data_IF_441082068692
#
_entry.id   IF_441082068692
#
_cell.length_a   1.000
_cell.length_b   1.000
_cell.length_c   1.000
_cell.angle_alpha   90.00
_cell.angle_beta   90.00
_cell.angle_gamma   90.00
#
_symmetry.space_group_name_H-M   'P 1'
#
loop_
_entity.id
_entity.type
_entity.pdbx_description
1 polymer ?
#
# COMPACT_ATOMS: atom_id res chain seq x y z
N UNK A 1 64.21 4.90 -38.81
CA UNK A 1 63.46 4.26 -37.56
C UNK A 1 62.69 4.84 -36.68
N UNK A 2 61.56 5.11 -36.85
CA UNK A 2 60.22 5.63 -36.20
C UNK A 2 59.55 4.15 -34.90
N UNK A 3 59.80 4.24 -33.36
CA UNK A 3 59.38 3.75 -32.33
C UNK A 3 57.88 4.15 -32.46
N UNK A 4 56.93 2.57 -32.72
CA UNK A 4 55.43 2.34 -32.06
C UNK A 4 54.97 3.54 -30.67
N UNK A 5 54.38 3.98 -30.64
CA UNK A 5 53.31 4.69 -29.52
C UNK A 5 52.80 3.77 -29.12
N UNK A 6 52.62 3.08 -27.49
CA UNK A 6 51.93 2.40 -26.92
C UNK A 6 50.41 2.74 -27.00
N UNK A 7 49.19 2.34 -27.53
CA UNK A 7 48.65 2.71 -27.52
C UNK A 7 47.54 2.25 -25.68
N UNK A 8 47.89 2.61 -24.99
CA UNK A 8 46.65 2.31 -23.51
C UNK A 8 45.35 2.20 -23.94
N UNK A 9 44.67 1.19 -23.81
CA UNK A 9 42.98 0.47 -24.10
C UNK A 9 42.80 1.15 -22.17
N UNK A 10 42.25 2.72 -21.99
CA UNK A 10 41.56 2.97 -20.96
C UNK A 10 40.53 1.83 -20.94
N UNK A 11 40.17 0.88 -20.22
CA UNK A 11 38.85 0.40 -19.73
C UNK A 11 38.49 1.02 -18.86
N UNK A 12 37.12 2.12 -19.73
CA UNK A 12 37.13 3.47 -18.35
C UNK A 12 35.85 2.48 -17.19
N UNK A 13 36.49 2.97 -16.43
CA UNK A 13 35.47 2.51 -14.74
C UNK A 13 34.05 2.81 -14.91
N UNK A 14 33.12 1.71 -15.31
CA UNK A 14 31.59 1.76 -15.12
C UNK A 14 31.30 2.76 -14.11
N UNK A 15 30.69 4.21 -14.57
CA UNK A 15 30.18 5.07 -13.67
C UNK A 15 29.18 4.45 -12.97
N UNK A 16 29.44 4.18 -11.24
CA UNK A 16 28.35 3.86 -10.40
C UNK A 16 27.33 4.81 -9.81
N UNK A 17 27.73 5.77 -10.31
CA UNK A 17 26.66 6.85 -10.22
C UNK A 17 25.11 6.80 -10.72
N UNK A 18 25.40 6.28 -11.74
CA UNK A 18 23.98 5.84 -12.72
C UNK A 18 22.93 5.06 -11.77
N UNK A 19 22.52 5.70 -11.06
CA UNK A 19 20.99 5.06 -11.10
C UNK A 19 19.93 4.60 -12.42
N UNK A 20 19.74 3.36 -12.28
CA UNK A 20 18.56 3.16 -12.83
C UNK A 20 17.12 3.83 -12.78
N UNK A 21 16.36 4.77 -13.65
CA UNK A 21 14.84 5.29 -13.29
C UNK A 21 14.68 4.52 -12.29
N UNK A 22 14.30 4.71 -11.21
CA UNK A 22 13.05 3.92 -10.12
C UNK A 22 11.78 3.93 -10.97
N UNK A 23 11.22 3.01 -10.92
CA UNK A 23 9.84 2.60 -11.94
C UNK A 23 9.08 3.53 -10.97
N UNK A 24 8.06 4.57 -11.14
CA UNK A 24 6.83 5.02 -10.29
C UNK A 24 5.63 4.72 -10.71
N UNK A 25 5.03 4.03 -10.34
CA UNK A 25 3.22 3.64 -10.74
C UNK A 25 2.97 5.09 -10.40
N UNK A 26 2.51 5.83 -11.28
CA UNK A 26 0.67 6.63 -11.61
C UNK A 26 -0.34 6.33 -12.21
N UNK A 27 -1.40 6.49 -11.59
CA UNK A 27 -2.86 5.83 -12.31
C UNK A 27 -3.33 6.74 -13.40
N UNK A 28 -4.06 6.27 -14.34
CA UNK A 28 -4.43 7.42 -15.76
C UNK A 28 -4.96 8.17 -14.94
N UNK A 29 -4.90 10.02 -15.59
CA UNK A 29 -5.10 10.80 -15.37
C UNK A 29 -6.78 10.98 -15.50
N UNK A 30 -7.30 10.23 -16.42
CA UNK A 30 -8.72 10.43 -16.74
C UNK A 30 -9.51 8.50 -16.01
N UNK A 31 -8.94 8.03 -14.53
CA UNK A 31 -9.60 7.50 -14.49
C UNK A 31 -10.77 7.74 -13.79
N UNK A 32 -11.77 6.98 -13.51
CA UNK A 32 -12.87 7.57 -13.09
C UNK A 32 -13.36 6.69 -11.29
N UNK A 33 -14.15 7.99 -10.78
CA UNK A 33 -14.29 6.87 -9.21
C UNK A 33 -15.52 6.22 -9.60
N UNK A 34 -15.28 4.71 -9.41
CA UNK A 34 -16.43 3.84 -9.13
C UNK A 34 -17.08 3.78 -7.57
N UNK A 35 -16.20 3.88 -7.03
CA UNK A 35 -16.60 3.63 -5.46
C UNK A 35 -16.12 4.90 -4.86
N UNK A 36 -16.88 5.33 -3.87
CA UNK A 36 -16.61 6.27 -2.42
C UNK A 36 -17.65 6.05 -1.54
N UNK A 37 -17.32 5.93 -0.35
CA UNK A 37 -18.39 5.05 0.54
C UNK A 37 -17.66 4.38 1.47
N UNK A 38 -18.60 4.31 2.93
CA UNK A 38 -19.24 3.46 3.88
C UNK A 38 -19.45 2.12 3.35
N UNK A 39 -18.60 0.90 3.77
CA UNK A 39 -19.52 -0.42 3.63
C UNK A 39 -19.77 -0.94 5.17
N UNK A 40 -20.97 -1.44 5.02
CA UNK A 40 -21.42 -1.64 6.58
C UNK A 40 -21.43 -2.92 6.93
N UNK A 41 -20.16 -3.63 7.31
CA UNK A 41 -19.96 -4.69 7.46
C UNK A 41 -20.07 -5.52 9.01
N UNK A 42 -21.06 -6.59 9.16
CA UNK A 42 -21.86 -7.50 10.08
C UNK A 42 -21.18 -8.58 10.58
N UNK A 43 -21.15 -8.55 12.16
CA UNK A 43 -22.05 -7.66 12.66
C UNK A 43 -21.72 -6.51 12.91
N UNK A 44 -22.54 -5.72 13.12
CA UNK A 44 -22.76 -4.16 13.20
C UNK A 44 -21.78 -4.03 14.41
N UNK A 45 -20.97 -2.35 14.31
CA UNK A 45 -20.58 -2.17 15.32
C UNK A 45 -18.77 -2.45 15.33
N UNK A 46 -18.11 -1.47 16.15
CA UNK A 46 -16.78 -1.51 17.05
C UNK A 46 -15.87 -0.85 15.69
N UNK A 47 -16.27 -0.74 14.50
CA UNK A 47 -15.20 -0.22 13.32
C UNK A 47 -16.53 -0.07 12.22
N UNK A 48 -15.72 0.84 11.35
CA UNK A 48 -16.16 1.25 10.03
C UNK A 48 -15.26 0.53 8.87
N UNK A 49 -16.01 0.13 7.74
CA UNK A 49 -14.93 0.04 6.55
C UNK A 49 -15.71 1.52 5.38
N UNK A 50 -14.17 1.99 4.84
CA UNK A 50 -14.85 3.09 4.19
C UNK A 50 -14.16 2.24 2.60
N UNK A 51 -14.47 2.53 1.83
CA UNK A 51 -13.61 2.02 0.39
C UNK A 51 -13.60 3.06 -0.75
N UNK A 52 -12.97 3.32 -1.32
CA UNK A 52 -12.62 4.67 -2.41
C UNK A 52 -11.94 3.80 -3.09
N UNK A 53 -12.34 3.80 -4.72
CA UNK A 53 -11.87 2.81 -5.78
C UNK A 53 -12.07 3.45 -7.26
N UNK A 54 -10.83 3.77 -8.05
CA UNK A 54 -11.30 4.12 -9.15
C UNK A 54 -10.94 3.24 -10.22
N UNK A 55 -11.51 3.17 -11.42
CA UNK A 55 -11.54 2.13 -12.63
C UNK A 55 -11.02 3.02 -13.61
N UNK A 56 -10.27 2.28 -14.94
CA UNK A 56 -10.62 2.65 -15.96
C UNK A 56 -9.89 1.34 -16.92
N UNK A 57 -10.56 1.58 -18.37
CA UNK A 57 -11.09 0.92 -19.42
C UNK A 57 -12.00 -1.17 -18.75
N UNK A 58 -12.53 -0.42 -17.68
CA UNK A 58 -13.17 -1.62 -16.89
C UNK A 58 -12.14 -2.22 -15.66
N UNK A 59 -11.35 -1.73 -15.17
CA UNK A 59 -10.00 -2.52 -14.72
C UNK A 59 -9.91 -1.48 -13.73
N UNK A 60 -10.04 -1.85 -11.80
CA UNK A 60 -9.50 -0.88 -11.12
C UNK A 60 -8.17 -0.95 -11.46
N UNK A 61 -7.57 0.65 -11.08
CA UNK A 61 -6.43 0.98 -11.14
C UNK A 61 -5.73 1.75 -10.20
N UNK A 62 -6.45 2.24 -8.93
CA UNK A 62 -5.94 2.63 -8.00
C UNK A 62 -7.74 2.55 -6.59
N UNK A 63 -7.33 2.00 -5.26
CA UNK A 63 -8.09 1.49 -4.29
C UNK A 63 -7.29 2.02 -2.99
N UNK A 64 -8.36 2.58 -2.09
CA UNK A 64 -8.08 2.38 -0.97
C UNK A 64 -9.44 1.94 0.13
N UNK A 65 -8.87 0.57 0.76
CA UNK A 65 -9.44 0.33 1.98
C UNK A 65 -9.43 0.15 3.31
N UNK A 66 -10.18 1.42 3.73
CA UNK A 66 -9.92 1.63 4.87
C UNK A 66 -10.52 1.22 6.23
N UNK A 67 -10.00 0.55 7.00
CA UNK A 67 -10.88 0.10 8.65
C UNK A 67 -10.81 0.89 9.12
N UNK A 68 -11.84 1.87 10.36
CA UNK A 68 -11.35 2.55 11.46
C UNK A 68 -11.91 2.17 12.14
N UNK A 69 -11.44 2.53 13.92
CA UNK A 69 -12.65 1.99 14.98
C UNK A 69 -13.65 3.55 15.11
N UNK A 70 -14.73 2.98 15.77
CA UNK A 70 -15.94 3.59 16.33
C UNK A 70 -15.85 4.55 17.24
N UNK A 71 -14.51 3.79 18.03
CA UNK A 71 -14.52 4.92 19.22
C UNK A 71 -12.33 5.30 18.71
N UNK A 72 -12.75 6.42 18.90
CA UNK A 72 -11.07 7.39 18.67
C UNK A 72 -10.89 7.96 19.92
N UNK A 73 -9.45 7.12 20.54
CA UNK A 73 -8.67 7.44 21.43
C UNK A 73 -8.60 9.38 21.91
N UNK A 74 -7.99 10.00 20.67
CA UNK A 74 -8.15 11.46 20.31
C UNK A 74 -8.52 12.00 19.54
N UNK A 75 -9.94 11.94 19.54
CA UNK A 75 -11.00 12.85 18.30
C UNK A 75 -10.68 13.95 18.03
N UNK A 76 -9.43 15.07 18.65
CA UNK A 76 -8.61 15.71 17.84
C UNK A 76 -7.79 15.86 16.68
N UNK A 77 -7.16 14.37 16.64
CA UNK A 77 -6.03 13.52 15.31
C UNK A 77 -6.84 12.96 14.35
N UNK A 78 -8.36 13.00 14.67
CA UNK A 78 -8.76 12.42 13.61
C UNK A 78 -9.92 11.06 13.73
N UNK A 79 -9.59 9.94 12.82
CA UNK A 79 -10.18 8.79 13.45
C UNK A 79 -8.85 7.87 13.02
N UNK A 80 -9.27 6.60 14.37
CA UNK A 80 -8.33 6.13 14.76
C UNK A 80 -8.45 4.44 13.32
N UNK A 81 -7.53 4.75 12.14
CA UNK A 81 -7.30 3.96 11.64
C UNK A 81 -6.86 2.19 12.37
N UNK A 82 -7.65 1.37 12.03
CA UNK A 82 -6.82 -0.10 12.14
C UNK A 82 -6.36 -1.29 11.32
N UNK A 83 -7.03 -0.78 10.35
CA UNK A 83 -6.04 -1.59 8.90
C UNK A 83 -6.42 -0.90 7.64
N UNK A 84 -5.38 -0.96 6.51
CA UNK A 84 -6.11 0.00 4.88
C UNK A 84 -5.06 -1.07 4.32
N UNK A 85 -5.42 -1.27 3.22
CA UNK A 85 -5.37 -1.71 2.36
C UNK A 85 -5.27 -0.66 1.27
N UNK A 86 -4.12 -0.26 0.28
CA UNK A 86 -3.91 0.59 -0.51
C UNK A 86 -2.79 0.67 -1.46
N UNK A 87 -3.11 1.60 -2.70
CA UNK A 87 -2.04 1.46 -3.69
C UNK A 87 -1.02 2.70 -3.52
N UNK A 88 -0.10 2.97 -3.50
CA UNK A 88 1.46 3.21 -2.90
C UNK A 88 2.35 2.88 -3.18
N UNK A 89 3.52 4.08 -3.58
CA UNK A 89 4.80 3.91 -3.47
C UNK A 89 5.45 2.37 -4.53
N UNK A 90 4.40 2.56 -6.22
CA UNK A 90 4.91 1.79 -6.92
C UNK A 90 4.23 -0.28 -5.94
N UNK A 91 3.49 -0.10 -5.08
CA UNK A 91 3.08 -1.14 -4.36
C UNK A 91 1.70 -1.33 -3.88
N UNK A 92 1.01 -2.61 -4.18
CA UNK A 92 -0.23 -2.92 -3.51
C UNK A 92 0.36 -3.16 -2.15
N UNK A 93 -0.38 -2.39 -1.21
CA UNK A 93 0.14 -3.35 0.70
C UNK A 93 -1.13 -2.63 1.72
N UNK A 94 -0.66 -3.58 2.78
CA UNK A 94 -1.36 -3.46 4.09
C UNK A 94 -0.67 -2.48 4.98
N UNK A 95 -1.52 -1.58 5.41
CA UNK A 95 -0.95 -1.05 6.28
C UNK A 95 -2.18 -1.72 8.31
N UNK A 96 -1.23 -2.30 9.20
CA UNK A 96 -1.73 -2.69 10.69
C UNK A 96 -1.28 -1.70 11.43
N UNK A 97 -2.09 -0.99 12.14
CA UNK A 97 -2.16 0.07 12.90
C UNK A 97 -2.19 -0.08 13.97
N UNK A 98 -1.83 0.60 15.37
CA UNK A 98 -1.47 0.13 16.56
C UNK A 98 -2.59 0.87 16.89
N UNK A 99 -3.05 0.87 18.46
CA UNK A 99 -3.83 1.68 18.91
C UNK A 99 -3.15 2.20 19.72
N UNK A 100 -3.44 3.48 19.88
CA UNK A 100 -2.58 4.99 20.69
C UNK A 100 -0.99 5.35 19.48
N UNK A 101 -1.19 4.64 18.44
CA UNK A 101 -0.55 4.75 17.13
C UNK A 101 1.33 4.29 17.65
N UNK A 102 1.17 3.28 18.48
CA UNK A 102 2.29 2.45 18.83
C UNK A 102 2.33 1.23 19.39
N UNK A 103 2.90 0.63 18.74
CA UNK A 103 3.14 -0.95 19.34
C UNK A 103 3.89 -1.23 20.31
N UNK A 104 3.32 -1.78 21.32
CA UNK A 104 4.02 -2.47 22.78
C UNK A 104 5.48 -2.85 22.78
N UNK A 105 6.01 -3.19 21.69
CA UNK A 105 7.22 -4.19 21.29
C UNK A 105 8.53 -3.59 20.71
N UNK A 106 7.84 -2.74 20.04
CA UNK A 106 9.00 -1.76 18.71
C UNK A 106 8.81 -0.20 18.38
N UNK A 107 7.55 0.12 19.17
CA UNK A 107 7.73 1.91 19.49
C UNK A 107 7.22 2.01 17.67
N UNK A 108 6.58 1.42 16.96
CA UNK A 108 6.16 1.45 15.26
C UNK A 108 4.78 1.74 15.61
N UNK A 109 4.79 3.41 14.55
CA UNK A 109 3.03 3.04 14.49
C UNK A 109 1.95 2.33 13.92
N UNK A 110 2.71 1.60 13.12
CA UNK A 110 2.35 0.46 11.94
C UNK A 110 3.26 -0.89 11.68
N UNK A 111 2.26 -1.94 11.07
CA UNK A 111 3.04 -3.05 10.34
C UNK A 111 3.01 -2.73 9.03
N UNK A 112 3.79 -2.65 8.23
CA UNK A 112 3.67 -2.54 6.69
C UNK A 112 3.95 -3.92 5.99
N UNK A 113 2.88 -4.85 5.22
CA UNK A 113 3.19 -5.76 4.34
C UNK A 113 2.84 -5.20 2.68
N UNK A 114 3.60 -6.06 2.31
CA UNK A 114 4.12 -5.80 0.62
C UNK A 114 3.00 -7.25 -0.02
N UNK A 115 1.78 -6.73 -0.92
CA UNK A 115 0.84 -7.63 -0.68
C UNK A 115 0.96 -7.98 -2.48
N UNK A 116 1.90 -6.53 -3.62
CA UNK A 116 2.63 -7.01 -4.95
C UNK A 116 3.23 -5.29 -5.35
N UNK A 117 4.27 -5.90 -5.72
CA UNK A 117 5.05 -4.73 -6.67
C UNK A 117 4.41 -4.68 -7.14
N UNK A 118 4.38 -2.99 -8.03
CA UNK A 118 4.17 -2.62 -9.49
C UNK A 118 5.03 -2.27 -9.85
N UNK A 119 5.38 -3.18 -10.70
CA UNK A 119 7.28 -2.90 -11.50
C UNK A 119 6.74 -2.16 -13.17
N UNK A 120 6.29 -2.30 -13.66
CA UNK A 120 5.77 -1.94 -15.27
C UNK A 120 4.82 -1.09 -15.37
N UNK A 121 4.36 -0.50 -15.79
CA UNK A 121 3.13 0.65 -16.33
C UNK A 121 2.25 -0.16 -17.24
N UNK A 122 3.28 -1.16 -18.31
CA UNK A 122 2.17 -2.04 -18.94
C UNK A 122 1.16 -3.26 -18.44
N UNK A 123 1.85 -3.92 -17.22
CA UNK A 123 0.83 -4.72 -16.33
C UNK A 123 0.17 -4.12 -14.91
N UNK A 124 1.00 -2.70 -15.07
CA UNK A 124 0.20 -2.15 -13.45
C UNK A 124 -1.35 -2.40 -13.25
N UNK A 125 -2.18 -2.50 -14.42
CA UNK A 125 -3.53 -2.12 -14.21
C UNK A 125 -4.30 -3.72 -14.09
N UNK A 126 -3.65 -4.85 -14.30
CA UNK A 126 -3.80 -5.67 -14.08
C UNK A 126 -3.57 -6.47 -12.85
N UNK A 127 -2.39 -5.67 -12.33
CA UNK A 127 -1.63 -5.88 -10.71
C UNK A 127 -2.63 -5.95 -10.40
N UNK A 128 -3.21 -4.09 -10.14
CA UNK A 128 -3.73 -3.71 -9.23
C UNK A 128 -5.36 -4.45 -9.03
N UNK A 129 -5.77 -4.12 -9.66
CA UNK A 129 -7.52 -4.71 -10.40
C UNK A 129 -7.08 -6.10 -9.72
N UNK A 130 -6.22 -7.30 -10.05
CA UNK A 130 -6.16 -8.57 -9.18
C UNK A 130 -6.10 -8.24 -7.74
N UNK A 131 -5.38 -7.52 -7.23
CA UNK A 131 -4.67 -7.32 -6.06
C UNK A 131 -6.20 -6.60 -5.18
N UNK A 132 -6.87 -5.62 -6.12
CA UNK A 132 -7.84 -5.69 -5.24
C UNK A 132 -9.08 -6.58 -4.51
N UNK A 133 -9.44 -7.63 -5.31
CA UNK A 133 -10.77 -8.42 -5.65
C UNK A 133 -9.55 -9.36 -3.96
N UNK A 134 -8.62 -9.44 -4.20
CA UNK A 134 -8.26 -10.38 -3.00
C UNK A 134 -8.09 -9.61 -1.95
N UNK A 135 -7.27 -8.12 -1.58
CA UNK A 135 -7.32 -6.92 -1.00
C UNK A 135 -8.62 -7.41 0.10
N UNK A 136 -10.06 -7.04 -1.22
CA UNK A 136 -11.07 -6.69 -0.30
C UNK A 136 -11.56 -8.00 0.23
N UNK A 137 -11.75 -9.00 -0.05
CA UNK A 137 -11.77 -10.31 0.11
C UNK A 137 -11.46 -10.21 1.98
N UNK A 138 -9.70 -10.35 1.78
CA UNK A 138 -9.07 -10.21 3.00
C UNK A 138 -9.59 -9.39 4.16
N UNK A 139 -9.64 -8.43 3.50
CA UNK A 139 -10.38 -7.30 4.56
C UNK A 139 -11.78 -7.01 5.47
N UNK A 140 -12.96 -7.85 4.49
CA UNK A 140 -13.75 -8.18 5.09
C UNK A 140 -14.11 -9.72 5.48
N UNK A 141 -12.98 -10.75 5.41
CA UNK A 141 -12.99 -11.88 5.88
C UNK A 141 -12.43 -11.56 7.48
N UNK A 142 -10.77 -10.78 7.67
CA UNK A 142 -10.25 -10.59 8.61
C UNK A 142 -10.47 -9.31 9.49
N UNK A 143 -11.66 -8.60 9.12
CA UNK A 143 -11.96 -7.33 9.42
C UNK A 143 -12.30 -7.69 11.55
N UNK A 144 -12.44 -8.60 11.98
CA UNK A 144 -12.71 -8.49 13.25
C UNK A 144 -11.62 -9.04 13.67
N UNK A 145 -10.42 -9.76 12.96
CA UNK A 145 -9.28 -9.94 13.62
C UNK A 145 -8.71 -8.93 13.60
N UNK A 146 -8.54 -8.00 12.72
CA UNK A 146 -8.02 -6.74 12.57
C UNK A 146 -8.10 -5.47 13.72
N UNK A 147 -9.55 -5.83 13.83
CA UNK A 147 -9.76 -4.89 14.91
C UNK A 147 -9.55 -5.25 16.21
N UNK A 148 -9.89 -6.80 16.63
CA UNK A 148 -9.22 -6.96 17.89
C UNK A 148 -7.27 -7.23 18.03
N UNK A 149 -7.24 -7.51 17.18
CA UNK A 149 -5.47 -6.96 16.92
C UNK A 149 -5.35 -5.88 17.76
N UNK A 150 -5.77 -4.35 17.14
CA UNK A 150 -5.56 -3.20 16.91
C UNK A 150 -6.04 -3.13 18.40
N UNK A 151 -7.27 -3.41 18.88
CA UNK A 151 -7.56 -3.20 20.26
C UNK A 151 -6.61 -3.78 21.84
N UNK A 152 -6.07 -4.58 21.41
CA UNK A 152 -5.06 -5.03 21.96
C UNK A 152 -3.34 -4.33 22.11
N UNK A 153 -3.30 -3.77 21.02
CA UNK A 153 -1.63 -3.34 20.78
C UNK A 153 -1.17 -4.09 19.75
N UNK A 154 -2.19 -5.26 19.25
CA UNK A 154 -0.99 -6.66 18.44
C UNK A 154 -0.63 -7.57 19.66
N UNK A 155 -1.01 -7.66 20.95
CA UNK A 155 -0.72 -8.90 21.68
C UNK A 155 -1.04 -9.95 21.17
N UNK A 156 -2.04 -10.41 20.90
CA UNK A 156 -2.78 -11.60 19.96
C UNK A 156 -2.09 -12.13 18.52
N UNK A 157 -0.77 -11.42 18.50
CA UNK A 157 -0.09 -12.11 17.19
C UNK A 157 0.06 -13.13 17.51
#
# INVERSE_FOLDING_TARGET
MQKAGKVGRSRGAVDKTIHPPKFEYSPPSNAEKVMDGPLVLTPEGTCHLYVTAWSYRGKIVTFALTQTADYVEDPRNGEDHVARYDCCHSEVHKHQYYKSGKHFQNDSKEERTIIAPIDDQATSWDVVDTAYDECFDQMTNDWITNYRRWETDGRYQ
#
